data_IF_158342388667
#
_entry.id   IF_158342388667
#
_cell.length_a   1.000
_cell.length_b   1.000
_cell.length_c   1.000
_cell.angle_alpha   90.00
_cell.angle_beta   90.00
_cell.angle_gamma   90.00
#
_symmetry.space_group_name_H-M   'P 1'
#
loop_
_entity.id
_entity.type
_entity.pdbx_description
1 polymer ?
#
# COMPACT_ATOMS: atom_id res chain seq x y z
N UNK A 1 27.60 -6.43 3.35
CA UNK A 1 27.04 -7.24 4.18
C UNK A 1 25.66 -7.87 3.95
N UNK A 2 25.94 -9.14 4.10
CA UNK A 2 24.89 -9.88 4.07
C UNK A 2 23.78 -9.60 4.71
N UNK A 3 22.43 -8.80 4.54
CA UNK A 3 21.45 -8.94 5.50
C UNK A 3 20.45 -11.10 5.04
N UNK A 4 20.60 -11.45 6.23
CA UNK A 4 19.78 -12.75 6.93
C UNK A 4 19.07 -12.51 6.37
N UNK A 5 18.32 -13.74 4.75
CA UNK A 5 17.01 -13.81 4.48
C UNK A 5 15.88 -13.55 5.67
N UNK A 6 15.90 -14.59 6.90
CA UNK A 6 14.81 -14.48 7.92
C UNK A 6 15.01 -12.74 8.13
N UNK A 7 15.38 -11.87 8.35
CA UNK A 7 15.06 -10.58 9.02
C UNK A 7 14.45 -9.46 8.10
N UNK A 8 14.88 -9.76 6.55
CA UNK A 8 14.17 -9.09 5.42
C UNK A 8 12.42 -9.09 5.31
N UNK A 9 12.27 -10.71 5.30
CA UNK A 9 10.61 -11.37 5.09
C UNK A 9 10.00 -11.43 6.14
N UNK A 10 10.58 -11.34 7.17
CA UNK A 10 9.67 -11.30 8.66
C UNK A 10 9.53 -9.83 8.57
N UNK A 11 10.05 -8.90 7.85
CA UNK A 11 9.84 -7.47 8.36
C UNK A 11 8.41 -6.99 7.48
N UNK A 12 8.42 -7.40 6.04
CA UNK A 12 7.36 -7.21 5.06
C UNK A 12 5.79 -7.62 5.58
N UNK A 13 6.38 -8.64 5.92
CA UNK A 13 4.60 -9.32 6.94
C UNK A 13 4.44 -8.59 8.36
N UNK A 14 5.28 -8.22 9.34
CA UNK A 14 4.99 -7.67 10.38
C UNK A 14 4.63 -6.43 9.73
N UNK A 15 4.70 -5.66 8.84
CA UNK A 15 4.41 -4.18 8.40
C UNK A 15 3.13 -4.43 7.32
N UNK A 16 2.79 -5.47 6.71
CA UNK A 16 1.31 -6.08 6.66
C UNK A 16 0.54 -6.46 7.79
N UNK A 17 1.35 -6.75 8.60
CA UNK A 17 0.21 -6.69 9.93
C UNK A 17 -0.25 -5.70 10.66
N UNK A 18 0.46 -4.78 10.47
CA UNK A 18 0.41 -2.85 11.28
C UNK A 18 -0.93 -2.88 10.44
N UNK A 19 -0.88 -2.58 8.88
CA UNK A 19 -1.86 -2.06 7.89
C UNK A 19 -3.45 -3.48 8.38
N UNK A 20 -3.37 -4.65 8.27
CA UNK A 20 -4.40 -5.23 8.54
C UNK A 20 -4.79 -5.03 10.00
N UNK A 21 -3.78 -4.81 11.32
CA UNK A 21 -4.99 -3.75 12.77
C UNK A 21 -5.63 -2.99 12.55
N UNK A 22 -5.01 -1.89 11.83
CA UNK A 22 -5.74 -0.53 11.49
C UNK A 22 -6.43 -1.34 10.36
N UNK A 23 -6.92 -1.84 9.28
CA UNK A 23 -8.62 -2.19 9.23
C UNK A 23 -9.53 -3.09 10.21
N UNK A 24 -8.64 -4.08 11.03
CA UNK A 24 -9.41 -4.61 11.78
C UNK A 24 -10.32 -3.34 13.29
N UNK A 25 -9.06 -2.69 13.26
CA UNK A 25 -10.00 -1.64 14.45
C UNK A 25 -10.68 -0.90 13.87
N UNK A 26 -10.84 -0.82 12.21
CA UNK A 26 -12.01 0.27 11.36
C UNK A 26 -13.31 -0.44 11.44
N UNK A 27 -13.14 -1.66 11.76
CA UNK A 27 -14.32 -2.87 11.48
C UNK A 27 -14.63 -3.61 10.64
N UNK A 28 -13.19 -3.54 9.18
CA UNK A 28 -13.62 -4.21 8.11
C UNK A 28 -13.24 -6.13 8.76
N UNK A 29 -14.46 -6.55 8.10
CA UNK A 29 -14.26 -8.45 8.27
C UNK A 29 -12.79 -8.42 6.69
N UNK A 30 -11.49 -9.33 7.66
CA UNK A 30 -10.65 -9.29 6.69
C UNK A 30 -10.10 -10.88 6.99
N UNK A 31 -9.73 -11.30 5.79
CA UNK A 31 -10.06 -12.51 5.10
C UNK A 31 -8.36 -12.46 5.06
N UNK A 32 -7.14 -13.07 5.62
CA UNK A 32 -5.56 -13.40 5.29
C UNK A 32 -5.28 -14.23 3.74
N UNK A 33 -4.40 -13.99 2.64
CA UNK A 33 -4.36 -15.19 1.99
C UNK A 33 -2.76 -15.87 2.61
N UNK A 34 -3.10 -17.88 2.55
CA UNK A 34 -1.99 -18.63 3.02
C UNK A 34 -0.41 -18.49 2.16
N UNK A 35 -0.74 -17.51 0.61
CA UNK A 35 0.00 -17.59 -0.20
C UNK A 35 -0.31 -16.38 -0.88
N UNK A 36 0.96 -15.72 -1.33
CA UNK A 36 0.89 -14.24 -1.66
C UNK A 36 1.33 -14.58 -3.21
N UNK A 37 1.13 -15.03 -4.34
CA UNK A 37 1.66 -15.37 -5.26
C UNK A 37 0.54 -14.59 -6.28
N UNK A 38 -0.65 -13.92 -6.26
CA UNK A 38 -1.32 -12.79 -6.76
C UNK A 38 -0.91 -11.44 -6.28
N UNK A 39 0.17 -11.35 -5.33
CA UNK A 39 -0.47 -10.28 -5.21
C UNK A 39 -1.53 -9.52 -4.36
N UNK A 40 -1.96 -10.22 -3.47
CA UNK A 40 -2.63 -10.06 -2.59
C UNK A 40 -2.61 -10.20 -1.16
N UNK A 41 -2.30 -9.97 -0.24
CA UNK A 41 -1.65 -9.62 1.31
C UNK A 41 -3.44 -10.10 1.83
N UNK A 42 -4.24 -9.32 1.41
CA UNK A 42 -5.87 -9.69 2.27
C UNK A 42 -6.89 -9.33 1.52
N UNK A 43 -8.12 -9.95 2.00
CA UNK A 43 -9.36 -9.65 1.22
C UNK A 43 -10.07 -8.95 2.27
N UNK A 44 -10.96 -8.21 2.28
CA UNK A 44 -11.93 -7.33 2.76
C UNK A 44 -12.95 -8.16 1.98
N UNK A 45 -14.14 -8.77 3.26
CA UNK A 45 -15.58 -9.10 3.17
C UNK A 45 -16.69 -7.72 3.39
N UNK A 46 -16.89 -7.51 2.46
CA UNK A 46 -18.24 -5.70 2.49
C UNK A 46 -19.54 -6.96 2.48
N UNK A 47 -20.28 -7.18 3.74
CA UNK A 47 -21.82 -7.24 3.75
C UNK A 47 -22.83 -6.39 3.98
N UNK A 48 -22.88 -5.46 2.93
CA UNK A 48 -24.10 -4.92 2.94
C UNK A 48 -25.28 -4.62 2.47
N UNK A 49 -26.06 -3.11 2.32
CA UNK A 49 -27.19 -3.67 1.29
C UNK A 49 -26.79 -4.34 -0.40
N UNK A 50 -25.96 -3.10 -0.08
CA UNK A 50 -25.76 -3.50 -2.09
C UNK A 50 -25.40 -5.00 -2.23
N UNK A 51 -25.14 -5.54 -1.48
CA UNK A 51 -24.77 -7.35 -1.68
C UNK A 51 -23.36 -7.39 -0.93
N UNK A 52 -22.71 -8.59 -1.11
CA UNK A 52 -22.14 -9.67 -0.56
C UNK A 52 -20.84 -9.10 -2.08
N UNK A 53 -20.14 -8.54 -1.35
CA UNK A 53 -18.87 -7.96 -2.45
C UNK A 53 -17.05 -8.32 -1.53
N UNK A 54 -16.47 -8.43 -2.23
CA UNK A 54 -14.99 -8.87 -2.15
C UNK A 54 -14.06 -8.19 -2.63
N UNK A 55 -13.20 -7.32 -1.74
CA UNK A 55 -12.37 -6.74 -2.25
C UNK A 55 -10.43 -6.80 -1.95
N UNK A 56 -10.08 -7.38 -2.90
CA UNK A 56 -8.46 -7.36 -2.90
C UNK A 56 -8.06 -6.79 -2.23
N UNK A 57 -6.96 -6.35 -1.69
CA UNK A 57 -5.94 -5.72 -1.01
C UNK A 57 -4.34 -6.18 -0.89
N UNK A 58 -3.26 -5.12 -1.97
CA UNK A 58 -2.11 -5.11 -1.68
C UNK A 58 -1.62 -4.36 -0.74
N UNK A 59 -0.58 -4.35 0.25
CA UNK A 59 -0.15 -3.17 1.16
C UNK A 59 1.16 -3.34 1.00
N UNK A 60 1.71 -2.09 1.26
CA UNK A 60 3.27 -1.38 1.22
C UNK A 60 3.29 -0.66 1.93
N UNK A 61 4.44 -0.88 3.10
CA UNK A 61 4.55 -0.53 3.73
C UNK A 61 6.18 0.07 4.25
N UNK A 62 6.50 1.48 4.97
CA UNK A 62 7.87 1.65 5.08
C UNK A 62 7.67 1.71 6.87
N UNK A 63 8.83 1.81 7.13
CA UNK A 63 9.23 2.25 8.79
C UNK A 63 9.60 3.00 9.06
N UNK A 64 9.53 3.39 9.71
CA UNK A 64 10.39 4.61 10.86
C UNK A 64 12.00 4.49 10.35
N UNK A 65 12.44 3.47 10.50
CA UNK A 65 13.54 3.86 10.56
C UNK A 65 14.61 3.56 8.77
N UNK A 66 13.74 3.54 7.72
CA UNK A 66 14.03 3.98 6.66
C UNK A 66 14.48 5.87 6.56
N UNK A 67 15.44 5.57 4.95
CA UNK A 67 15.75 7.05 4.71
C UNK A 67 14.49 7.83 4.93
N UNK A 68 14.35 8.94 5.31
CA UNK A 68 13.74 10.45 4.93
C UNK A 68 13.56 10.41 3.47
N UNK A 69 13.95 10.47 2.75
CA UNK A 69 14.02 10.48 1.52
C UNK A 69 13.31 9.10 0.57
N UNK A 70 12.96 8.37 1.47
CA UNK A 70 12.73 7.36 0.99
C UNK A 70 11.23 6.74 1.87
N UNK A 71 10.70 8.02 2.98
CA UNK A 71 9.92 7.82 3.58
C UNK A 71 8.51 7.35 2.85
N UNK A 72 8.20 8.37 1.82
CA UNK A 72 6.85 7.41 0.89
C UNK A 72 7.15 7.06 -0.64
N UNK A 73 8.59 6.50 -0.37
CA UNK A 73 9.00 6.17 -1.71
C UNK A 73 8.71 4.70 -2.48
N UNK A 74 7.58 4.38 -2.90
CA UNK A 74 7.07 2.79 -3.17
C UNK A 74 8.03 2.57 -4.42
N UNK A 75 8.59 1.68 -4.77
CA UNK A 75 8.91 1.38 -6.09
C UNK A 75 9.39 -0.07 -6.35
N UNK A 76 9.26 -0.37 -7.76
CA UNK A 76 8.91 -1.42 -8.30
C UNK A 76 8.18 -2.43 -7.90
N UNK A 77 6.80 -1.58 -7.77
CA UNK A 77 5.86 -2.18 -7.29
C UNK A 77 4.89 -3.06 -8.85
N UNK A 78 4.69 -3.90 -8.63
CA UNK A 78 4.24 -5.04 -9.74
C UNK A 78 2.34 -4.74 -9.19
N UNK A 79 1.79 -4.67 -10.80
CA UNK A 79 0.35 -4.28 -10.41
C UNK A 79 -0.37 -5.44 -11.75
N UNK A 80 -0.45 -6.36 -11.14
CA UNK A 80 -1.19 -8.24 -11.86
C UNK A 80 -2.57 -7.65 -12.14
N UNK A 81 -3.02 -7.49 -13.34
CA UNK A 81 -4.36 -7.26 -14.04
C UNK A 81 -5.39 -6.17 -13.06
N UNK A 82 -4.80 -5.27 -13.00
CA UNK A 82 -5.67 -3.95 -12.43
C UNK A 82 -6.87 -3.91 -12.77
N UNK A 83 -8.04 -3.70 -11.67
CA UNK A 83 -9.42 -4.13 -11.78
C UNK A 83 -10.52 -3.79 -10.87
N UNK A 84 -11.62 -3.48 -10.72
CA UNK A 84 -12.27 -2.67 -9.94
C UNK A 84 -12.41 -3.74 -8.75
N UNK A 85 -12.68 -3.42 -7.33
CA UNK A 85 -12.18 -4.03 -6.27
C UNK A 85 -10.99 -4.86 -5.63
N UNK A 86 -9.83 -4.30 -6.70
CA UNK A 86 -8.64 -4.50 -6.48
C UNK A 86 -7.73 -3.21 -6.12
N UNK A 87 -7.22 -3.21 -4.35
CA UNK A 87 -7.01 -1.57 -3.98
C UNK A 87 -5.44 -2.26 -3.26
N UNK A 88 -4.78 -1.04 -3.20
CA UNK A 88 -3.36 -0.81 -2.60
C UNK A 88 -3.75 -0.17 -1.20
N UNK A 89 -3.23 -0.79 -0.30
CA UNK A 89 -2.78 0.11 0.90
C UNK A 89 -1.54 0.34 1.43
N UNK A 90 -1.19 1.98 1.60
CA UNK A 90 0.42 1.99 1.63
C UNK A 90 0.46 2.69 2.79
N UNK A 91 1.71 2.65 3.39
CA UNK A 91 1.69 3.01 5.09
C UNK A 91 3.18 3.41 4.85
N UNK A 92 3.31 4.60 6.01
CA UNK A 92 4.46 5.19 5.81
C UNK A 92 4.00 5.73 7.63
N UNK A 93 5.32 4.88 7.98
CA UNK A 93 5.57 5.01 9.48
C UNK A 93 6.15 6.06 10.05
N UNK A 94 6.82 7.00 9.20
CA UNK A 94 7.34 8.29 9.47
C UNK A 94 6.87 9.35 9.41
N UNK A 95 5.63 9.19 8.09
CA UNK A 95 4.03 10.33 8.26
C UNK A 95 3.33 10.52 9.04
N UNK A 96 2.95 8.50 9.65
CA UNK A 96 2.26 7.90 10.33
C UNK A 96 0.83 8.57 9.69
N UNK A 97 0.92 7.72 8.10
CA UNK A 97 0.14 7.76 6.92
C UNK A 97 -0.36 6.58 6.27
N UNK A 98 -2.03 6.71 6.21
CA UNK A 98 -2.11 5.83 5.25
C UNK A 98 -2.70 6.43 3.85
N UNK A 99 -2.18 5.43 2.48
CA UNK A 99 -3.43 6.30 1.80
C UNK A 99 -3.48 4.75 1.01
N UNK A 100 -5.09 5.04 0.62
CA UNK A 100 -5.60 4.09 -0.17
C UNK A 100 -6.19 4.49 -1.49
N UNK A 101 -5.98 3.11 -2.39
CA UNK A 101 -5.48 3.59 -3.87
C UNK A 101 -5.88 2.53 -4.55
N UNK A 102 -7.28 2.84 -5.54
CA UNK A 102 -8.13 2.00 -5.99
C UNK A 102 -6.76 1.51 -7.20
N UNK A 103 -6.53 0.12 -7.55
CA UNK A 103 -5.72 -0.73 -8.56
C UNK A 103 -5.35 0.17 -9.76
N UNK A 104 -6.47 0.31 -10.71
CA UNK A 104 -6.88 1.37 -11.57
C UNK A 104 -6.26 2.57 -11.63
N UNK A 105 -6.77 3.52 -10.68
CA UNK A 105 -5.82 4.39 -10.18
C UNK A 105 -4.37 4.86 -10.34
N UNK A 106 -4.11 4.06 -9.21
CA UNK A 106 -2.73 3.78 -9.08
C UNK A 106 -1.62 3.95 -10.36
N UNK A 107 -2.78 2.75 -11.66
CA UNK A 107 -2.13 2.39 -12.52
C UNK A 107 -1.68 4.06 -13.38
N UNK A 108 -2.52 4.95 -12.93
CA UNK A 108 -2.39 6.22 -13.62
C UNK A 108 -1.80 7.07 -13.39
N UNK A 109 -1.55 7.14 -12.16
CA UNK A 109 -1.00 8.42 -10.99
C UNK A 109 0.30 8.03 -10.86
N UNK A 110 1.08 6.42 -10.73
CA UNK A 110 1.69 6.11 -10.29
C UNK A 110 3.09 6.41 -11.94
N UNK A 111 4.58 6.52 -11.40
CA UNK A 111 5.42 6.09 -12.50
C UNK A 111 5.59 4.90 -12.93
N UNK A 112 5.52 4.89 -14.36
CA UNK A 112 5.89 2.87 -14.79
C UNK A 112 7.81 3.57 -15.39
N UNK A 113 8.49 2.56 -14.66
CA UNK A 113 9.45 2.33 -15.28
C UNK A 113 9.64 1.49 -16.69
N UNK A 114 10.27 2.86 -17.64
CA UNK A 114 10.66 2.09 -18.87
C UNK A 114 11.38 1.28 -19.50
N UNK A 115 12.76 1.26 -18.81
CA UNK A 115 13.79 0.91 -19.12
C UNK A 115 14.33 0.00 -17.69
N UNK A 116 15.27 -1.12 -18.02
CA UNK A 116 16.35 -1.59 -16.98
C UNK A 116 15.88 -2.88 -15.99
N UNK A 117 16.22 -3.31 -15.22
CA UNK A 117 16.23 -4.52 -14.71
C UNK A 117 14.40 -4.49 -13.92
N UNK A 118 14.01 -3.36 -13.43
CA UNK A 118 12.22 -3.11 -13.12
C UNK A 118 11.09 -2.44 -14.13
N UNK A 119 11.76 -2.93 -15.67
CA UNK A 119 11.15 -2.92 -16.49
C UNK A 119 9.63 -3.12 -16.72
N UNK A 120 8.27 -2.27 -16.59
CA UNK A 120 7.05 -2.33 -16.45
C UNK A 120 6.65 -2.61 -15.14
N UNK A 121 7.27 -2.23 -14.40
CA UNK A 121 6.73 -1.93 -12.40
C UNK A 121 7.00 -0.28 -12.56
N UNK A 122 5.93 -0.01 -11.59
CA UNK A 122 5.73 1.31 -11.17
C UNK A 122 5.99 1.60 -9.69
N UNK A 123 5.87 3.13 -9.32
CA UNK A 123 6.65 3.48 -8.23
C UNK A 123 5.81 4.94 -8.37
N UNK A 124 5.63 5.21 -6.61
CA UNK A 124 4.96 6.25 -6.67
C UNK A 124 5.23 6.94 -5.11
N UNK A 125 5.77 8.07 -5.16
CA UNK A 125 6.25 9.08 -3.71
C UNK A 125 5.10 9.83 -2.81
N UNK A 126 4.82 9.20 -1.55
CA UNK A 126 3.68 9.90 -0.98
C UNK A 126 3.88 11.11 -0.10
N UNK A 127 5.37 11.56 -0.14
CA UNK A 127 5.93 11.94 1.00
C UNK A 127 6.91 13.33 0.17
N UNK A 128 6.95 14.52 0.65
CA UNK A 128 7.83 15.21 0.39
C UNK A 128 8.73 15.45 1.82
N UNK A 129 10.20 15.65 1.47
CA UNK A 129 11.22 15.77 2.93
C UNK A 129 11.69 17.37 2.67
N UNK A 130 11.12 18.09 3.51
CA UNK A 130 11.33 19.62 3.86
C UNK A 130 12.76 19.57 4.22
N UNK A 131 13.12 21.02 3.93
CA UNK A 131 14.59 21.26 3.84
C UNK A 131 14.84 21.43 5.38
N UNK A 132 14.12 21.59 6.37
CA UNK A 132 14.07 21.33 7.67
C UNK A 132 14.26 19.49 8.61
N UNK A 133 14.24 19.02 7.35
CA UNK A 133 14.09 17.65 7.85
C UNK A 133 12.73 16.88 8.00
N UNK A 134 11.93 17.67 7.96
CA UNK A 134 10.35 16.89 8.31
C UNK A 134 9.43 15.90 7.33
N UNK A 135 9.18 15.41 7.58
CA UNK A 135 8.64 14.42 6.16
C UNK A 135 7.24 14.74 6.31
N UNK A 136 6.58 15.52 5.23
CA UNK A 136 5.09 15.47 4.95
C UNK A 136 4.68 14.80 3.98
N UNK A 137 3.22 14.33 4.05
CA UNK A 137 2.11 13.82 3.47
C UNK A 137 2.11 14.94 1.87
N UNK A 138 2.55 14.37 0.85
CA UNK A 138 2.36 15.36 -0.25
C UNK A 138 1.10 15.61 -0.67
N UNK A 139 0.66 16.90 -0.65
CA UNK A 139 -1.20 17.41 -0.89
C UNK A 139 -1.65 16.84 -1.92
N UNK A 140 -0.72 16.53 -3.00
CA UNK A 140 -1.09 16.08 -4.44
C UNK A 140 -2.45 14.75 -4.44
N UNK A 141 -1.37 13.76 -3.04
CA UNK A 141 -2.88 12.34 -2.45
C UNK A 141 -3.45 12.96 -1.56
N UNK A 142 -4.01 14.30 -1.56
CA UNK A 142 -4.94 14.08 -0.32
C UNK A 142 -6.24 13.16 0.04
N UNK A 143 -6.70 13.36 -1.80
CA UNK A 143 -8.26 12.17 -1.79
C UNK A 143 -7.76 10.65 -1.52
N UNK A 144 -6.69 10.26 -1.12
CA UNK A 144 -6.65 9.36 -1.01
C UNK A 144 -5.89 8.46 0.47
N UNK A 145 -5.36 10.05 0.97
CA UNK A 145 -5.14 9.69 2.37
C UNK A 145 -5.60 9.76 3.30
N UNK A 146 -5.48 8.51 4.34
CA UNK A 146 -6.17 8.07 5.46
C UNK A 146 -7.86 7.41 5.00
N UNK A 147 -7.92 7.72 4.07
CA UNK A 147 -9.26 7.81 3.11
C UNK A 147 -10.21 5.64 2.64
N UNK A 148 -9.81 5.06 4.13
CA UNK A 148 -10.34 4.06 3.97
C UNK A 148 -12.17 4.37 3.74
N UNK A 149 -12.54 5.30 3.69
CA UNK A 149 -14.19 4.70 2.88
C UNK A 149 -14.18 4.62 1.38
N UNK A 150 -13.21 4.55 0.68
CA UNK A 150 -12.81 4.32 -0.64
C UNK A 150 -13.31 2.37 -0.77
N UNK A 151 -12.50 1.84 -0.01
CA UNK A 151 -13.03 0.53 0.29
C UNK A 151 -14.89 0.27 0.34
N UNK A 152 -15.59 0.92 0.70
CA UNK A 152 -16.64 0.74 0.40
C UNK A 152 -17.26 1.16 -0.86
N UNK A 153 -16.89 1.62 -1.67
CA UNK A 153 -17.68 2.77 -2.65
C UNK A 153 -17.07 1.48 -4.17
N UNK A 154 -16.64 0.46 -3.37
CA UNK A 154 -15.95 -0.76 -4.65
C UNK A 154 -16.78 -1.21 -5.31
#
# INVERSE_FOLDING_TARGET
MARAFRSTASFGKRQEYVVIAELLRRGFDVYQTLVDDQGIDCIIRLDDQGGLRYIDLQIKARSKDCDPNNAGRFAAIEIVNPRPNYYFIFYSEQADTYWVVPSLKLVSIAYQNKKGKNMGRYGINFCTLRANGEVIPNPKFDEYRDNFNLLKQA
#
